data_IF_391771633115
#
_entry.id   IF_391771633115
#
_cell.length_a   1.000
_cell.length_b   1.000
_cell.length_c   1.000
_cell.angle_alpha   90.00
_cell.angle_beta   90.00
_cell.angle_gamma   90.00
#
_symmetry.space_group_name_H-M   'P 1'
#
loop_
_entity.id
_entity.type
_entity.pdbx_description
1 polymer ?
#
# COMPACT_ATOMS: atom_id res chain seq x y z
N UNK A 1 5.10 13.24 5.24
CA UNK A 1 5.53 13.87 4.15
C UNK A 1 4.61 12.97 3.27
N UNK A 2 5.16 11.86 2.79
CA UNK A 2 4.19 11.82 1.48
C UNK A 2 2.62 12.27 1.91
N UNK A 3 1.84 11.61 2.73
CA UNK A 3 0.19 12.04 3.26
C UNK A 3 -0.16 13.63 2.79
N UNK A 4 0.88 14.22 2.83
CA UNK A 4 0.61 15.47 2.84
C UNK A 4 0.73 16.37 0.78
N UNK A 5 1.69 15.45 0.09
CA UNK A 5 1.92 15.48 -0.84
C UNK A 5 0.49 15.01 -2.10
N UNK A 6 0.01 13.58 -1.56
CA UNK A 6 -1.29 13.31 -1.77
C UNK A 6 -2.44 13.55 -1.49
N UNK A 7 -2.56 14.48 -0.45
CA UNK A 7 -3.69 15.06 -0.26
C UNK A 7 -3.78 16.41 -0.66
N UNK A 8 -2.64 17.34 -0.92
CA UNK A 8 -2.38 18.51 -2.06
C UNK A 8 -2.64 18.01 -3.38
N UNK A 9 -2.50 16.82 -3.85
CA UNK A 9 -2.31 16.69 -5.03
C UNK A 9 -4.25 16.01 -5.44
N UNK A 10 -4.67 15.50 -4.92
CA UNK A 10 -6.31 15.17 -4.60
C UNK A 10 -6.70 16.51 -4.73
N UNK A 11 -6.65 17.88 -4.27
CA UNK A 11 -6.96 18.99 -4.27
C UNK A 11 -7.10 19.62 -5.42
N UNK A 12 -8.22 19.87 -5.80
CA UNK A 12 -8.47 21.25 -7.41
C UNK A 12 -7.62 22.59 -6.58
N UNK A 13 -8.39 22.61 -5.75
CA UNK A 13 -7.77 24.14 -4.98
C UNK A 13 -6.61 23.81 -4.12
N UNK A 14 -5.90 25.29 -4.48
CA UNK A 14 -4.89 25.59 -3.60
C UNK A 14 -5.26 25.21 -1.95
N UNK A 15 -4.03 25.15 -1.12
CA UNK A 15 -4.45 24.69 0.31
C UNK A 15 -3.32 25.75 0.94
N UNK A 16 -4.26 26.37 1.93
CA UNK A 16 -3.08 27.03 2.99
C UNK A 16 -2.29 26.04 4.04
N UNK A 17 -1.36 26.56 4.62
CA UNK A 17 -0.81 25.99 6.17
C UNK A 17 -1.92 25.75 7.18
N UNK A 18 -2.86 26.15 7.18
CA UNK A 18 -4.42 25.97 8.46
C UNK A 18 -4.51 24.93 7.95
N UNK A 19 -4.90 24.73 6.80
CA UNK A 19 -5.85 23.67 5.55
C UNK A 19 -5.06 22.12 6.47
N UNK A 20 -3.45 22.40 6.06
CA UNK A 20 -2.98 21.13 6.65
C UNK A 20 -2.66 20.69 7.93
N UNK A 21 -2.71 21.87 8.69
CA UNK A 21 -2.57 21.71 10.44
C UNK A 21 -4.03 21.37 10.79
N UNK A 22 -4.54 21.51 10.04
CA UNK A 22 -6.49 20.78 10.59
C UNK A 22 -6.67 19.65 10.34
N UNK A 23 -6.39 19.43 8.76
CA UNK A 23 -6.64 17.81 8.36
C UNK A 23 -5.72 16.98 9.07
N UNK A 24 -4.53 17.14 9.10
CA UNK A 24 -3.05 15.89 10.16
C UNK A 24 -2.96 16.52 11.39
N UNK A 25 -3.61 17.71 11.98
CA UNK A 25 -3.76 17.44 13.32
C UNK A 25 -2.40 17.91 14.09
N UNK A 26 -1.28 18.47 12.92
CA UNK A 26 -0.07 18.45 13.49
C UNK A 26 0.38 19.94 13.73
N UNK A 27 1.73 20.21 14.75
CA UNK A 27 1.54 21.14 15.40
C UNK A 27 2.27 22.37 14.02
N UNK A 28 1.53 23.76 14.41
CA UNK A 28 1.45 24.70 13.55
C UNK A 28 3.11 24.55 12.53
N UNK A 29 4.37 24.51 13.91
CA UNK A 29 5.98 24.87 13.64
C UNK A 29 6.16 23.49 12.31
N UNK A 30 5.75 22.19 13.02
CA UNK A 30 6.26 21.02 12.04
C UNK A 30 5.21 21.06 10.78
N UNK A 31 4.07 21.38 10.86
CA UNK A 31 3.66 21.66 9.36
C UNK A 31 4.03 22.88 8.81
N UNK A 32 4.74 23.99 9.03
CA UNK A 32 5.23 24.79 8.60
C UNK A 32 6.80 24.47 8.08
N UNK A 33 7.63 23.39 9.16
CA UNK A 33 8.41 23.18 8.23
C UNK A 33 8.55 21.95 6.95
N UNK A 34 7.42 20.95 7.12
CA UNK A 34 7.54 20.42 6.31
C UNK A 34 6.82 20.57 5.08
N UNK A 35 6.24 22.02 4.99
CA UNK A 35 5.71 22.85 3.75
C UNK A 35 6.65 23.29 3.13
N UNK A 36 7.71 24.07 4.13
CA UNK A 36 8.65 24.67 3.36
C UNK A 36 9.61 23.61 2.65
N UNK A 37 9.88 22.47 3.14
CA UNK A 37 10.82 21.55 2.66
C UNK A 37 10.19 21.30 1.52
N UNK A 38 8.91 20.81 1.49
CA UNK A 38 8.67 20.03 0.14
C UNK A 38 8.28 21.19 -0.92
N UNK A 39 8.52 22.65 -0.35
CA UNK A 39 8.62 23.90 -1.49
C UNK A 39 10.09 23.84 -2.10
N UNK A 40 10.83 24.10 -1.21
CA UNK A 40 12.21 24.16 -1.32
C UNK A 40 12.93 22.72 -1.93
N UNK A 41 12.34 21.51 -1.66
CA UNK A 41 12.31 20.30 -3.06
C UNK A 41 11.86 20.48 -3.84
N UNK A 42 10.87 21.67 -4.73
CA UNK A 42 10.20 21.86 -5.86
C UNK A 42 9.14 20.54 -6.02
N UNK A 43 8.74 19.85 -4.95
CA UNK A 43 6.99 19.09 -4.59
C UNK A 43 6.05 19.90 -5.14
N UNK A 44 6.35 21.26 -4.17
CA UNK A 44 4.97 21.85 -4.14
C UNK A 44 5.25 23.50 -4.79
N UNK A 45 4.35 24.14 -4.95
CA UNK A 45 4.61 25.71 -5.10
C UNK A 45 4.08 26.52 -4.45
N UNK A 46 4.47 27.59 -3.80
CA UNK A 46 3.47 28.43 -3.15
C UNK A 46 3.35 29.83 -3.89
N UNK A 47 1.99 30.50 -3.85
CA UNK A 47 1.34 31.41 -4.27
C UNK A 47 2.00 32.62 -3.94
N UNK A 48 1.65 34.01 -4.47
CA UNK A 48 1.36 34.93 -3.46
C UNK A 48 0.61 35.10 -2.46
N UNK A 49 -0.63 33.98 -2.08
CA UNK A 49 -1.50 34.44 -1.41
C UNK A 49 -1.25 33.21 -0.22
N UNK A 50 -0.10 32.86 -0.14
CA UNK A 50 0.55 31.73 0.79
C UNK A 50 -0.45 30.62 0.49
N UNK A 51 -0.45 30.29 -0.50
CA UNK A 51 -1.03 28.87 -0.60
C UNK A 51 -0.36 28.33 -1.29
N UNK A 52 -0.15 26.84 -1.18
CA UNK A 52 0.10 25.78 -1.70
C UNK A 52 -0.57 24.94 -2.54
N UNK A 53 0.35 24.05 -3.97
CA UNK A 53 0.02 23.20 -4.81
C UNK A 53 0.86 22.87 -5.33
N UNK A 54 0.69 21.82 -6.18
CA UNK A 54 1.35 21.13 -6.79
C UNK A 54 1.40 21.72 -7.94
N UNK A 55 2.65 21.66 -8.33
CA UNK A 55 3.45 22.30 -9.98
C UNK A 55 2.67 21.52 -10.87
N UNK A 56 2.11 21.69 -12.19
CA UNK A 56 1.45 21.28 -12.93
C UNK A 56 2.59 20.29 -13.66
N UNK A 57 3.76 20.86 -13.64
CA UNK A 57 4.96 19.13 -14.49
C UNK A 57 4.81 18.13 -13.14
N UNK A 58 4.74 18.40 -11.72
CA UNK A 58 4.83 17.60 -11.14
C UNK A 58 3.40 17.06 -11.01
N UNK A 59 2.04 17.36 -10.89
CA UNK A 59 1.29 17.04 -11.42
C UNK A 59 1.00 15.89 -12.62
N UNK A 60 1.25 16.55 -13.75
CA UNK A 60 1.44 15.44 -14.88
C UNK A 60 2.17 14.18 -14.56
N UNK A 61 3.28 14.41 -14.06
CA UNK A 61 4.07 13.44 -13.59
C UNK A 61 3.53 11.94 -12.70
N UNK A 62 3.00 13.14 -11.49
CA UNK A 62 2.42 11.94 -10.68
C UNK A 62 1.29 11.49 -11.50
N UNK A 63 0.26 11.89 -12.14
CA UNK A 63 -0.77 11.46 -12.96
C UNK A 63 -0.26 10.45 -13.99
N UNK A 64 0.80 10.37 -14.89
CA UNK A 64 1.76 9.71 -15.30
C UNK A 64 2.53 8.43 -15.04
N UNK A 65 3.22 8.52 -13.70
CA UNK A 65 3.34 7.64 -12.61
C UNK A 65 2.42 6.37 -12.44
N UNK A 66 2.45 5.53 -12.83
CA UNK A 66 2.09 4.14 -12.13
C UNK A 66 1.39 3.87 -11.18
N UNK A 67 3.00 4.47 -10.02
CA UNK A 67 2.64 4.41 -8.66
C UNK A 67 2.17 5.65 -7.93
N UNK A 68 2.30 6.64 -8.74
CA UNK A 68 1.22 7.88 -8.28
C UNK A 68 -0.14 7.66 -8.64
N UNK A 69 -0.68 7.38 -9.68
CA UNK A 69 -1.91 6.68 -9.80
C UNK A 69 -2.73 5.33 -8.87
N UNK A 70 -1.51 4.87 -8.27
CA UNK A 70 -1.91 3.64 -7.60
C UNK A 70 -1.83 4.00 -6.13
N UNK A 71 -1.39 5.44 -5.69
CA UNK A 71 -1.46 6.19 -4.42
C UNK A 71 -2.90 6.82 -4.33
N UNK A 72 -3.12 7.24 -5.40
CA UNK A 72 -4.17 8.73 -5.66
C UNK A 72 -5.76 7.20 -5.31
N UNK A 73 -5.41 6.32 -6.29
CA UNK A 73 -6.62 5.55 -6.36
C UNK A 73 -7.01 4.90 -4.92
N UNK A 74 -5.72 4.33 -4.34
CA UNK A 74 -5.81 3.56 -3.07
C UNK A 74 -6.10 4.33 -1.91
N UNK A 75 -5.53 5.38 -2.03
CA UNK A 75 -5.60 6.26 -0.39
C UNK A 75 -7.31 6.34 0.54
N UNK A 76 -8.57 6.35 -0.51
CA UNK A 76 -9.37 6.89 0.67
C UNK A 76 -9.94 5.17 0.25
N UNK A 77 -9.83 4.49 -0.16
CA UNK A 77 -10.30 2.71 0.20
C UNK A 77 -9.53 2.42 1.02
N UNK A 78 -8.50 2.66 1.57
CA UNK A 78 -7.59 2.30 2.67
C UNK A 78 -7.84 2.55 4.15
N UNK A 79 -8.21 3.87 3.85
CA UNK A 79 -8.59 4.88 4.93
C UNK A 79 -9.68 4.76 5.18
N UNK A 80 -10.91 3.97 4.47
CA UNK A 80 -11.93 3.63 5.27
C UNK A 80 -12.09 2.38 5.74
N UNK A 81 -11.15 1.09 4.94
CA UNK A 81 -10.31 0.47 5.16
C UNK A 81 -10.38 -0.14 7.14
N UNK A 82 -9.01 0.46 7.17
CA UNK A 82 -8.40 1.50 8.46
C UNK A 82 -9.18 1.46 9.46
N UNK A 83 -10.23 2.51 9.19
CA UNK A 83 -11.58 3.22 10.11
C UNK A 83 -12.13 2.02 10.72
N UNK A 84 -12.88 0.96 9.68
CA UNK A 84 -13.51 0.21 10.05
C UNK A 84 -12.97 -1.11 10.62
N UNK A 85 -11.91 -1.79 10.41
CA UNK A 85 -11.15 -2.25 10.96
C UNK A 85 -10.71 -2.04 12.32
N UNK A 86 -9.61 -1.33 12.52
CA UNK A 86 -9.11 -0.61 13.49
C UNK A 86 -7.71 -1.57 13.23
N UNK A 87 -7.36 -1.33 12.18
CA UNK A 87 -6.40 -2.65 11.80
C UNK A 87 -5.01 -1.55 11.23
N UNK A 88 -3.78 -1.66 11.19
CA UNK A 88 -2.85 -1.10 10.07
C UNK A 88 -3.33 -2.05 8.82
N UNK A 89 -3.10 -1.16 7.83
CA UNK A 89 -3.72 -1.19 6.63
C UNK A 89 -1.94 -0.84 5.63
N UNK A 90 -1.77 -1.96 4.98
CA UNK A 90 -0.66 -1.59 4.20
C UNK A 90 -0.75 -1.48 2.86
N UNK A 91 0.02 -0.68 2.08
CA UNK A 91 -0.15 -0.86 0.45
C UNK A 91 1.54 -1.35 -0.05
N UNK A 92 1.99 -2.34 -0.59
CA UNK A 92 3.16 -2.38 -1.25
C UNK A 92 3.27 -3.24 -2.11
N UNK A 93 4.67 -3.23 -2.98
CA UNK A 93 4.89 -4.11 -3.86
C UNK A 93 6.01 -4.43 -3.83
N UNK A 94 6.45 -5.66 -5.09
CA UNK A 94 7.86 -6.26 -5.03
C UNK A 94 8.88 -5.43 -5.87
N UNK A 95 9.84 -5.21 -5.77
CA UNK A 95 11.48 -4.97 -5.95
C UNK A 95 11.70 -6.10 -7.02
N UNK A 96 12.30 -5.22 -7.91
CA UNK A 96 13.74 -6.37 -8.80
C UNK A 96 14.12 -7.94 -7.97
N UNK A 97 14.93 -7.13 -6.72
CA UNK A 97 15.49 -8.43 -5.35
C UNK A 97 14.09 -9.29 -4.98
N UNK A 98 13.12 -9.05 -5.18
CA UNK A 98 11.57 -10.04 -4.58
C UNK A 98 11.68 -9.42 -2.96
N UNK A 99 12.24 -8.49 -2.45
CA UNK A 99 11.78 -7.46 -1.21
C UNK A 99 10.18 -7.14 -1.70
N UNK A 100 9.30 -7.36 -0.22
CA UNK A 100 8.22 -6.36 -0.49
C UNK A 100 8.92 -4.66 0.06
N UNK A 101 8.43 -3.73 -0.63
CA UNK A 101 8.18 -2.33 -0.79
C UNK A 101 7.26 -1.83 0.12
N UNK A 102 7.09 -1.28 1.14
CA UNK A 102 5.98 -0.59 1.51
C UNK A 102 5.75 0.57 0.67
N UNK A 103 4.71 1.58 0.07
CA UNK A 103 3.88 2.14 -0.59
C UNK A 103 3.17 3.18 0.62
N UNK A 104 2.54 2.57 1.15
CA UNK A 104 1.63 3.71 1.79
C UNK A 104 1.63 2.52 3.05
N UNK A 105 1.58 3.02 4.41
CA UNK A 105 0.62 2.15 5.69
C UNK A 105 0.03 4.03 6.35
N UNK A 106 -0.80 2.91 6.50
CA UNK A 106 -2.01 3.41 7.97
C UNK A 106 -2.02 2.51 8.95
N UNK A 107 -1.57 3.33 9.53
CA UNK A 107 -1.45 2.52 11.37
C UNK A 107 -2.70 2.40 11.84
N UNK A 108 -2.84 0.92 12.41
CA UNK A 108 -3.87 0.93 13.84
C UNK A 108 -3.91 2.11 14.76
N UNK A 109 -5.16 2.55 15.21
CA UNK A 109 -5.43 3.86 16.07
C UNK A 109 -5.36 2.52 17.64
N UNK A 110 -5.33 1.44 17.48
CA UNK A 110 -5.48 0.44 18.75
C UNK A 110 -3.89 1.10 19.56
N UNK A 111 -3.46 1.01 20.62
CA UNK A 111 -2.50 1.06 21.43
C UNK A 111 -1.75 -0.13 21.53
N UNK A 112 -2.08 -1.42 21.52
CA UNK A 112 -1.34 -2.73 20.92
C UNK A 112 -1.68 -2.76 19.44
N UNK A 113 -0.85 -2.69 18.82
CA UNK A 113 -0.95 -2.98 17.30
C UNK A 113 0.67 -3.36 16.20
N UNK A 114 0.15 -4.27 15.78
CA UNK A 114 1.66 -4.16 14.76
C UNK A 114 1.84 -3.33 13.86
N UNK A 115 2.86 -2.58 14.30
CA UNK A 115 3.49 -1.03 13.78
C UNK A 115 4.73 -1.69 13.03
N UNK A 116 5.18 -1.91 12.23
CA UNK A 116 6.12 -1.95 11.38
C UNK A 116 6.63 -1.44 10.71
N UNK A 117 7.91 -1.25 11.03
CA UNK A 117 9.07 0.29 10.06
C UNK A 117 8.83 -0.30 8.39
N UNK A 118 8.01 1.14 8.20
CA UNK A 118 7.58 0.95 6.55
C UNK A 118 8.94 1.05 5.52
N UNK A 119 9.68 1.69 6.23
CA UNK A 119 11.57 2.13 5.11
C UNK A 119 11.96 0.80 5.23
N UNK A 120 11.98 -0.24 5.86
CA UNK A 120 12.64 -1.75 5.87
C UNK A 120 11.80 -2.29 4.65
N UNK A 121 12.93 -2.93 3.39
CA UNK A 121 11.83 -4.13 2.97
C UNK A 121 11.68 -5.47 3.87
N UNK A 122 10.62 -6.11 2.91
CA UNK A 122 10.54 -7.41 4.02
C UNK A 122 10.70 -8.43 2.77
N UNK A 123 11.40 -9.41 3.11
CA UNK A 123 11.10 -11.16 2.42
C UNK A 123 9.64 -11.34 2.03
N UNK A 124 10.06 -11.89 0.68
CA UNK A 124 8.49 -11.81 0.53
C UNK A 124 8.27 -13.67 0.93
N UNK A 125 9.07 -14.45 1.27
CA UNK A 125 8.49 -15.80 1.24
C UNK A 125 7.70 -15.47 2.40
N UNK A 126 7.59 -15.25 3.34
CA UNK A 126 7.34 -15.14 5.10
C UNK A 126 6.00 -13.69 5.40
N UNK A 127 5.79 -13.31 4.26
CA UNK A 127 4.84 -11.98 4.40
C UNK A 127 3.48 -12.47 3.35
N UNK A 128 2.23 -11.93 3.41
CA UNK A 128 1.18 -12.01 2.68
C UNK A 128 1.52 -11.56 1.52
N UNK A 129 1.79 -10.10 1.26
CA UNK A 129 1.89 -8.98 0.34
C UNK A 129 2.98 -9.80 -0.75
N UNK A 130 4.13 -10.58 0.13
CA UNK A 130 5.10 -10.83 -0.63
C UNK A 130 4.60 -11.91 -1.41
N UNK A 131 3.81 -13.27 -0.92
CA UNK A 131 3.39 -14.27 -1.46
C UNK A 131 2.51 -14.06 -2.39
N UNK A 132 1.81 -13.02 -2.80
CA UNK A 132 0.51 -12.47 -3.59
C UNK A 132 1.02 -12.05 -4.81
N UNK A 133 2.31 -10.90 -4.25
CA UNK A 133 3.23 -10.73 -5.33
C UNK A 133 3.43 -11.37 -6.16
N UNK A 134 4.15 -12.31 -5.57
CA UNK A 134 5.19 -13.50 -6.11
C UNK A 134 4.68 -14.28 -7.25
N UNK A 135 3.46 -15.15 -6.38
CA UNK A 135 2.23 -15.68 -6.84
C UNK A 135 2.23 -15.21 -8.17
N UNK A 136 2.09 -13.80 -8.50
CA UNK A 136 1.44 -13.48 -9.80
C UNK A 136 2.50 -13.12 -10.79
N UNK A 137 3.74 -13.22 -10.67
CA UNK A 137 5.06 -13.17 -11.34
C UNK A 137 4.44 -14.47 -12.46
N UNK A 138 5.35 -14.09 -13.29
CA UNK A 138 5.74 -15.00 -14.71
C UNK A 138 6.53 -16.60 -13.86
N UNK A 139 6.06 -17.74 -14.32
CA UNK A 139 6.84 -18.70 -13.82
C UNK A 139 8.57 -19.07 -13.63
N UNK A 140 8.64 -18.23 -14.64
CA UNK A 140 10.23 -18.70 -14.41
C UNK A 140 11.08 -17.28 -13.53
N UNK A 141 10.21 -16.37 -12.87
CA UNK A 141 10.49 -15.36 -12.21
C UNK A 141 9.97 -16.27 -10.62
N UNK A 142 9.47 -16.83 -10.64
CA UNK A 142 8.67 -17.94 -9.09
C UNK A 142 9.91 -19.15 -8.80
N UNK A 143 10.15 -19.55 -9.90
CA UNK A 143 11.21 -20.67 -10.06
C UNK A 143 12.53 -20.40 -9.59
N UNK A 144 12.99 -19.08 -10.17
CA UNK A 144 14.13 -18.15 -9.52
C UNK A 144 14.27 -17.37 -8.05
N UNK A 145 13.01 -17.13 -7.91
CA UNK A 145 12.87 -17.39 -6.45
C UNK A 145 12.79 -18.47 -5.56
N UNK A 146 12.55 -19.29 -6.12
CA UNK A 146 12.55 -20.82 -4.94
C UNK A 146 13.45 -21.06 -5.31
N UNK A 147 14.48 -20.97 -5.73
CA UNK A 147 16.17 -21.64 -6.19
C UNK A 147 17.10 -21.05 -5.01
N UNK A 148 16.33 -19.96 -4.02
CA UNK A 148 17.13 -19.45 -3.18
C UNK A 148 16.32 -20.13 -1.32
N UNK A 149 15.78 -21.24 -2.04
CA UNK A 149 15.42 -22.06 -0.31
C UNK A 149 16.40 -23.20 0.05
N UNK A 150 16.47 -23.37 1.35
CA UNK A 150 15.30 -23.14 2.31
C UNK A 150 16.17 -21.35 2.31
N UNK A 151 14.67 -20.71 3.25
CA UNK A 151 15.05 -19.64 3.48
C UNK A 151 14.92 -19.67 4.97
N UNK A 152 15.33 -18.44 5.19
CA UNK A 152 15.57 -18.12 7.15
C UNK A 152 14.26 -18.49 7.75
N UNK A 153 14.41 -19.48 8.89
CA UNK A 153 13.28 -19.45 9.76
C UNK A 153 13.23 -18.59 10.67
N UNK A 154 12.55 -18.13 10.28
CA UNK A 154 12.50 -16.33 11.76
C UNK A 154 11.81 -16.58 12.73
N UNK A 155 10.28 -17.42 12.23
CA UNK A 155 9.67 -17.85 14.02
C UNK A 155 9.24 -19.12 13.25
N UNK A 156 8.97 -20.59 14.40
CA UNK A 156 8.31 -21.83 14.43
C UNK A 156 7.60 -22.16 13.31
N UNK A 157 6.73 -21.21 13.26
CA UNK A 157 5.88 -21.14 11.70
C UNK A 157 6.14 -20.62 10.48
N UNK A 158 7.39 -19.88 10.08
CA UNK A 158 7.98 -19.93 8.90
C UNK A 158 8.21 -20.81 8.05
N UNK A 159 7.42 -20.42 6.78
CA UNK A 159 7.64 -21.73 5.88
C UNK A 159 8.54 -21.65 4.83
N UNK A 160 9.87 -22.62 4.83
CA UNK A 160 11.21 -22.31 4.50
C UNK A 160 11.64 -22.66 3.10
N UNK A 161 10.12 -24.00 2.95
CA UNK A 161 10.92 -24.86 1.67
C UNK A 161 10.39 -24.34 0.70
N UNK A 162 11.00 -24.60 -0.64
CA UNK A 162 10.20 -24.42 -1.78
C UNK A 162 9.25 -24.92 -2.31
N UNK A 163 8.91 -26.40 -2.10
CA UNK A 163 7.87 -27.09 -2.00
C UNK A 163 5.80 -26.75 -1.09
N UNK A 164 6.94 -25.71 -0.23
CA UNK A 164 5.70 -25.32 0.65
C UNK A 164 5.34 -23.94 0.21
N UNK A 165 5.97 -23.28 -0.48
CA UNK A 165 5.61 -22.07 -0.93
C UNK A 165 5.40 -21.86 -2.37
N UNK A 166 5.81 -23.11 -3.33
CA UNK A 166 4.72 -23.41 -4.24
C UNK A 166 3.72 -23.76 -3.95
N UNK A 167 3.04 -24.21 -3.34
CA UNK A 167 1.76 -24.91 -2.86
C UNK A 167 1.21 -23.51 -1.98
N UNK A 168 1.73 -22.29 -1.62
CA UNK A 168 0.89 -21.18 -1.39
C UNK A 168 0.82 -20.36 -2.32
N UNK A 169 1.95 -20.06 -3.62
CA UNK A 169 1.82 -19.12 -4.53
C UNK A 169 0.62 -19.55 -5.51
N UNK A 170 0.45 -21.31 -5.81
CA UNK A 170 -0.93 -21.66 -6.20
C UNK A 170 -2.00 -21.24 -6.06
N UNK A 171 -2.37 -20.96 -4.10
CA UNK A 171 -3.49 -21.29 -3.61
C UNK A 171 -3.51 -19.57 -3.86
N UNK A 172 -2.68 -18.76 -3.74
CA UNK A 172 -2.47 -17.43 -4.23
C UNK A 172 -2.80 -16.60 -5.35
N UNK A 173 -2.14 -17.29 -6.34
CA UNK A 173 -2.92 -16.82 -7.57
C UNK A 173 -4.25 -17.33 -7.96
N UNK A 174 -4.80 -18.80 -7.67
CA UNK A 174 -6.15 -19.07 -7.76
C UNK A 174 -7.10 -18.19 -6.75
N UNK A 175 -6.96 -17.23 -5.87
CA UNK A 175 -7.50 -16.97 -5.01
C UNK A 175 -7.50 -15.33 -4.45
N UNK A 176 -6.61 -15.00 -5.66
CA UNK A 176 -6.33 -13.46 -5.04
C UNK A 176 -5.77 -13.16 -3.77
N UNK A 177 -5.96 -13.89 -2.87
CA UNK A 177 -5.59 -13.78 -1.48
C UNK A 177 -4.53 -14.75 -0.85
N UNK A 178 -3.78 -14.36 0.00
CA UNK A 178 -2.68 -15.07 0.77
C UNK A 178 -3.02 -14.38 2.46
N UNK A 179 -2.60 -15.65 3.67
CA UNK A 179 -2.97 -15.22 4.69
C UNK A 179 -1.49 -15.65 5.51
N UNK A 180 -0.65 -14.97 6.68
CA UNK A 180 0.20 -15.51 7.17
C UNK A 180 0.01 -15.26 8.62
N UNK A 181 0.28 -16.12 9.47
CA UNK A 181 -0.13 -16.45 11.12
C UNK A 181 1.60 -16.32 11.39
N UNK A 182 2.29 -15.41 12.13
CA UNK A 182 3.49 -15.23 12.84
C UNK A 182 4.83 -15.78 11.91
N UNK A 183 4.56 -16.12 10.62
CA UNK A 183 5.63 -16.45 9.89
C UNK A 183 6.56 -15.37 9.88
N UNK A 184 6.74 -14.31 9.84
CA UNK A 184 7.83 -13.00 9.94
C UNK A 184 7.73 -12.65 11.10
N UNK A 185 7.18 -12.34 12.42
CA UNK A 185 7.42 -12.24 13.42
C UNK A 185 6.29 -13.03 14.65
N UNK A 186 6.79 -13.48 15.66
CA UNK A 186 6.14 -13.42 16.73
C UNK A 186 4.60 -12.56 16.82
N UNK A 187 3.36 -13.11 17.53
CA UNK A 187 2.47 -12.34 17.65
C UNK A 187 1.89 -11.27 16.33
N UNK A 188 2.71 -11.28 15.32
CA UNK A 188 2.35 -10.79 13.87
C UNK A 188 1.48 -11.64 12.75
N UNK A 189 0.35 -11.45 12.57
CA UNK A 189 -0.55 -12.26 11.10
C UNK A 189 -0.98 -10.78 10.66
N UNK A 190 -1.21 -11.58 9.55
CA UNK A 190 -2.10 -10.84 8.59
C UNK A 190 -2.83 -11.30 7.22
N UNK A 191 -3.33 -10.70 6.22
CA UNK A 191 -3.83 -11.13 5.06
C UNK A 191 -3.53 -9.80 3.86
N UNK A 192 -3.75 -10.52 2.96
CA UNK A 192 -3.34 -9.55 1.60
C UNK A 192 -3.65 -10.16 0.70
N UNK A 193 -4.39 -9.45 -0.57
CA UNK A 193 -4.92 -9.43 -1.67
C UNK A 193 -4.52 -8.82 -2.88
N UNK A 194 -4.07 -9.34 -4.13
CA UNK A 194 -3.85 -8.37 -4.75
C UNK A 194 -4.66 -7.52 -5.53
N UNK A 195 -3.86 -6.27 -6.14
CA UNK A 195 -4.65 -5.13 -6.58
C UNK A 195 -4.25 -5.40 -8.31
N UNK A 196 -5.06 -5.17 -8.85
CA UNK A 196 -4.75 -5.50 -10.50
C UNK A 196 -5.59 -3.93 -10.98
N UNK A 197 -4.42 -3.39 -11.74
CA UNK A 197 -4.88 -2.40 -12.77
C UNK A 197 -5.98 -2.83 -14.10
N UNK A 198 -6.50 -2.10 -14.92
CA UNK A 198 -7.60 -1.76 -15.50
C UNK A 198 -7.45 -3.29 -16.88
N UNK A 199 -6.22 -3.65 -16.95
CA UNK A 199 -5.33 -4.45 -17.77
C UNK A 199 -5.69 -6.23 -17.22
N UNK A 200 -5.97 -5.96 -15.77
CA UNK A 200 -6.15 -7.33 -14.87
C UNK A 200 -4.57 -7.42 -14.44
N UNK A 201 -3.77 -7.04 -14.95
CA UNK A 201 -2.41 -7.22 -14.22
C UNK A 201 -2.06 -6.77 -12.82
N UNK A 202 -1.70 -7.71 -12.23
CA UNK A 202 -1.55 -6.88 -10.61
C UNK A 202 0.36 -6.49 -10.55
N UNK A 203 -0.11 -4.83 -10.06
CA UNK A 203 0.36 -4.48 -9.88
C UNK A 203 1.08 -3.99 -8.35
N UNK A 204 0.36 -4.30 -7.38
CA UNK A 204 0.57 -4.11 -6.23
C UNK A 204 -0.33 -5.20 -5.10
N UNK A 205 -0.28 -5.16 -3.68
CA UNK A 205 -0.74 -5.78 -2.51
C UNK A 205 -1.28 -4.93 -1.71
N UNK A 206 -2.77 -5.25 -1.22
CA UNK A 206 -2.84 -4.64 -0.25
C UNK A 206 -3.19 -5.35 0.76
N UNK A 207 -2.39 -4.78 2.15
CA UNK A 207 -2.62 -5.80 3.39
C UNK A 207 -3.52 -5.32 4.62
N UNK A 208 -4.08 -6.21 5.34
CA UNK A 208 -3.89 -6.19 6.67
C UNK A 208 -3.02 -6.65 7.35
N UNK A 209 -2.41 -5.98 8.44
CA UNK A 209 -1.73 -6.56 9.49
C UNK A 209 -2.47 -6.36 10.75
N UNK A 210 -1.95 -7.34 11.45
CA UNK A 210 -2.65 -7.24 13.25
C UNK A 210 -1.85 -7.95 13.87
N UNK A 211 -2.22 -7.98 15.73
CA UNK A 211 -1.68 -9.07 16.31
C UNK A 211 -2.84 -10.15 16.24
N UNK A 212 -1.84 -11.31 16.58
CA UNK A 212 -2.46 -13.00 16.37
C UNK A 212 -3.46 -12.99 16.55
N UNK A 213 -3.79 -12.52 18.07
CA UNK A 213 -5.13 -12.96 18.50
C UNK A 213 -6.47 -12.16 18.20
N UNK A 214 -6.42 -10.75 17.70
CA UNK A 214 -6.99 -10.16 16.64
C UNK A 214 -7.62 -10.60 15.69
N UNK A 215 -6.48 -11.06 15.03
CA UNK A 215 -6.11 -12.36 13.32
C UNK A 215 -7.81 -13.04 13.49
N UNK A 216 -7.08 -13.93 14.16
CA UNK A 216 -7.74 -15.27 14.52
C UNK A 216 -9.37 -15.31 14.84
N UNK A 217 -9.63 -14.55 15.57
CA UNK A 217 -11.33 -14.38 15.58
C UNK A 217 -11.99 -13.47 14.63
N UNK A 218 -11.59 -12.82 13.37
CA UNK A 218 -11.29 -11.92 12.69
C UNK A 218 -11.28 -12.37 11.02
N UNK A 219 -10.18 -13.06 11.04
CA UNK A 219 -9.47 -13.80 9.52
C UNK A 219 -10.79 -13.58 8.91
N UNK A 220 -12.11 -14.17 8.39
CA UNK A 220 -13.08 -14.22 7.20
C UNK A 220 -13.48 -12.42 6.87
N UNK A 221 -13.92 -11.66 8.12
CA UNK A 221 -14.20 -10.47 8.56
C UNK A 221 -13.37 -9.70 7.38
N UNK A 222 -11.66 -10.24 7.93
CA UNK A 222 -10.43 -9.38 7.13
C UNK A 222 -10.57 -9.25 5.73
N UNK A 223 -10.68 -10.50 5.61
CA UNK A 223 -10.22 -11.00 3.81
C UNK A 223 -11.58 -10.94 3.03
N UNK A 224 -12.75 -10.73 3.41
CA UNK A 224 -13.65 -10.04 3.10
C UNK A 224 -14.00 -8.50 2.67
N UNK A 225 -13.32 -7.93 3.71
CA UNK A 225 -13.22 -6.70 3.62
C UNK A 225 -12.05 -6.54 2.29
N UNK A 226 -10.93 -6.98 2.34
CA UNK A 226 -9.57 -7.07 1.99
C UNK A 226 -10.45 -6.80 0.19
N UNK A 227 -11.17 -8.01 0.30
CA UNK A 227 -11.24 -8.39 -1.77
C UNK A 227 -11.83 -6.97 -2.00
N UNK A 228 -13.37 -6.38 -1.33
CA UNK A 228 -13.89 -5.62 -0.86
C UNK A 228 -13.17 -4.38 -1.12
N UNK A 229 -12.36 -3.71 -0.44
CA UNK A 229 -11.39 -2.22 -1.02
C UNK A 229 -10.81 -2.72 -2.30
N UNK A 230 -10.44 -4.13 -2.62
CA UNK A 230 -9.23 -4.34 -3.62
C UNK A 230 -10.37 -3.99 -4.90
N UNK A 231 -11.30 -4.50 -5.15
CA UNK A 231 -12.30 -4.29 -6.12
C UNK A 231 -12.68 -2.55 -6.39
N UNK A 232 -12.47 -2.01 -5.31
CA UNK A 232 -13.13 -0.41 -5.22
C UNK A 232 -11.89 0.45 -5.94
N UNK A 233 -10.87 -0.42 -5.23
CA UNK A 233 -9.25 0.43 -6.22
C UNK A 233 -9.11 0.14 -7.14
N UNK A 234 -9.73 -1.04 -7.70
CA UNK A 234 -9.30 -1.65 -9.02
C UNK A 234 -10.24 -0.86 -9.92
N UNK A 235 -11.44 -0.65 -9.47
CA UNK A 235 -12.34 0.66 -10.06
C UNK A 235 -11.54 1.57 -10.70
N UNK A 236 -10.95 2.37 -9.56
CA UNK A 236 -10.58 3.60 -9.57
C UNK A 236 -9.57 3.64 -10.22
N UNK A 237 -8.56 2.53 -10.54
CA UNK A 237 -7.50 2.37 -11.21
C UNK A 237 -7.88 2.47 -13.04
N UNK A 238 -8.67 1.79 -13.24
CA UNK A 238 -9.46 1.49 -14.47
C UNK A 238 -10.29 2.97 -15.02
N UNK A 239 -10.78 3.80 -13.94
CA UNK A 239 -11.00 5.00 -14.04
C UNK A 239 -10.13 5.82 -14.37
N UNK A 240 -9.07 6.00 -13.80
CA UNK A 240 -7.93 6.57 -14.28
C UNK A 240 -6.81 6.55 -15.37
N UNK A 241 -7.25 5.37 -16.16
CA UNK A 241 -6.61 5.14 -17.38
C UNK A 241 -7.82 5.18 -18.66
N UNK A 242 -8.91 6.10 -18.81
CA UNK A 242 -9.59 6.28 -19.11
C UNK A 242 -9.40 7.76 -19.73
N UNK A 243 -8.75 7.89 -21.00
CA UNK A 243 -8.63 9.09 -22.02
C UNK A 243 -10.00 9.73 -21.17
N UNK A 244 -9.61 11.32 -20.85
CA UNK A 244 -10.72 11.75 -20.96
C UNK A 244 -11.47 12.33 -21.39
N UNK A 245 -12.79 11.98 -21.30
CA UNK A 245 -14.01 12.20 -22.30
C UNK A 245 -13.86 14.00 -22.37
N UNK A 246 -13.32 14.37 -23.73
CA UNK A 246 -13.05 15.80 -24.13
C UNK A 246 -15.25 16.53 -24.10
N UNK A 247 -15.39 16.61 -23.15
CA UNK A 247 -16.70 17.78 -22.31
C UNK A 247 -16.84 18.78 -23.63
N UNK A 248 -17.70 18.75 -24.61
CA UNK A 248 -18.54 19.42 -25.60
C UNK A 248 -18.01 21.16 -25.10
N UNK A 249 -17.47 21.66 -26.48
CA UNK A 249 -18.19 23.25 -26.41
C UNK A 249 -19.00 23.44 -25.66
#
# INVERSE_FOLDING_TARGET
VLDILEWVALRPEPSTLQNVVNHFKFPKSSALALMATLVDRGYLTKDSRDRYHMPPSMRARWATDDVGQLLVASHPPMRALNERLQETVILGVLDRHFQVRVLSKLASPQEVRYDADASIPRPAYCTAMGRVLLAHRPKQEQERYLQGAPFPKLTPTSLTSAAALRKRFNHARKTGLETVIEEFSLGGSGAAVALRNARGEVVAALNVATVTSRFEGRQHLILQELQRTAAQIGERLGASQLPGNPRSA
#
